data_IF_685098130076
#
_entry.id   IF_685098130076
#
_cell.length_a   1.000
_cell.length_b   1.000
_cell.length_c   1.000
_cell.angle_alpha   90.00
_cell.angle_beta   90.00
_cell.angle_gamma   90.00
#
_symmetry.space_group_name_H-M   'P 1'
#
loop_
_entity.id
_entity.type
_entity.pdbx_description
1 polymer ?
#
# COMPACT_ATOMS: atom_id res chain seq x y z
N UNK A 1 -8.13 20.44 -19.62
CA UNK A 1 -8.06 20.35 -17.81
C UNK A 1 -7.81 19.01 -17.77
N UNK A 2 -6.90 18.34 -16.84
CA UNK A 2 -6.59 16.71 -16.69
C UNK A 2 -8.07 16.00 -15.85
N UNK A 3 -7.93 15.05 -16.11
CA UNK A 3 -9.20 14.23 -15.16
C UNK A 3 -8.53 13.99 -13.83
N UNK A 4 -9.21 14.71 -12.81
CA UNK A 4 -8.81 14.41 -11.87
C UNK A 4 -8.50 12.66 -11.64
N UNK A 5 -7.80 12.08 -10.80
CA UNK A 5 -7.50 10.87 -10.53
C UNK A 5 -8.29 10.70 -8.78
N UNK A 6 -9.10 9.66 -8.80
CA UNK A 6 -9.98 9.58 -7.75
C UNK A 6 -9.57 7.31 -7.48
N UNK A 7 -9.11 7.69 -6.18
CA UNK A 7 -8.75 6.44 -5.76
C UNK A 7 -9.12 6.31 -4.40
N UNK A 8 -9.88 4.68 -4.63
CA UNK A 8 -10.39 4.21 -2.58
C UNK A 8 -9.20 3.10 -2.56
N UNK A 9 -8.60 4.02 -0.92
CA UNK A 9 -7.62 2.55 -0.29
C UNK A 9 -8.23 2.15 0.74
N UNK A 10 -7.99 0.89 0.89
CA UNK A 10 -8.82 -0.52 1.79
C UNK A 10 -8.22 -1.31 2.48
N UNK A 11 -8.41 -0.88 4.16
CA UNK A 11 -7.69 -1.56 4.90
C UNK A 11 -7.44 -0.45 6.40
N UNK A 12 -6.39 -1.14 6.98
CA UNK A 12 -5.56 -0.48 8.28
C UNK A 12 -5.48 0.72 8.19
N UNK A 13 -5.73 1.53 9.75
CA UNK A 13 -5.72 2.42 10.16
C UNK A 13 -5.16 2.39 11.53
N UNK A 14 -3.82 2.52 11.47
CA UNK A 14 -3.56 2.16 12.53
C UNK A 14 -2.05 3.39 13.55
N UNK A 15 -2.03 3.08 14.84
CA UNK A 15 -0.75 3.88 15.42
C UNK A 15 0.63 2.88 15.52
N UNK A 16 1.80 3.17 15.15
CA UNK A 16 2.85 2.40 15.79
C UNK A 16 3.14 3.22 17.22
N UNK A 17 3.04 2.74 18.16
CA UNK A 17 3.33 3.14 19.37
C UNK A 17 4.52 2.61 20.01
N UNK A 18 5.50 3.32 19.98
CA UNK A 18 6.85 3.30 20.90
C UNK A 18 6.97 3.90 22.28
N UNK A 19 8.29 3.09 23.00
CA UNK A 19 7.90 3.55 24.31
C UNK A 19 7.75 5.15 24.55
N UNK A 20 8.71 6.25 23.63
CA UNK A 20 8.05 7.62 23.93
C UNK A 20 7.60 8.23 22.99
N UNK A 21 7.04 8.01 21.99
CA UNK A 21 6.45 8.34 21.14
C UNK A 21 5.33 7.51 19.90
N UNK A 22 4.19 7.86 19.37
CA UNK A 22 3.49 7.00 18.43
C UNK A 22 3.53 7.73 17.13
N UNK A 23 3.07 6.98 15.78
CA UNK A 23 3.00 7.71 14.39
C UNK A 23 1.98 7.21 14.30
N UNK A 24 1.16 7.78 13.38
CA UNK A 24 0.09 7.38 12.61
C UNK A 24 0.54 6.59 11.29
N UNK A 25 0.19 5.29 10.76
CA UNK A 25 0.71 4.35 10.15
C UNK A 25 -0.83 3.47 9.53
N UNK A 26 -0.77 2.72 8.83
CA UNK A 26 -1.30 1.59 8.25
C UNK A 26 -0.61 1.66 6.71
N UNK A 27 -0.43 0.37 6.18
CA UNK A 27 -0.05 0.77 4.85
C UNK A 27 -0.82 1.63 3.84
N UNK A 28 -2.17 0.96 3.44
CA UNK A 28 -3.07 1.54 2.81
C UNK A 28 -3.42 3.02 3.33
N UNK A 29 -2.93 3.79 3.89
CA UNK A 29 -3.08 5.24 4.61
C UNK A 29 -1.99 5.23 4.31
N UNK A 30 -0.66 4.69 4.35
CA UNK A 30 0.21 5.65 3.74
C UNK A 30 0.22 5.77 2.06
N UNK A 31 -0.18 4.93 1.45
CA UNK A 31 -0.43 4.96 0.13
C UNK A 31 -1.74 6.01 0.11
N UNK A 32 -2.36 6.35 0.56
CA UNK A 32 -3.86 7.48 0.26
C UNK A 32 -3.34 8.67 0.53
N UNK A 33 -2.43 8.67 1.55
CA UNK A 33 -1.40 10.51 1.97
C UNK A 33 -1.02 10.48 1.26
N UNK A 34 0.06 9.76 0.52
CA UNK A 34 0.91 9.86 -0.81
C UNK A 34 0.18 10.57 -2.08
N UNK A 35 -0.44 9.42 -2.34
CA UNK A 35 -1.70 9.59 -3.70
C UNK A 35 -2.07 11.25 -3.24
N UNK A 36 -2.75 11.59 -1.83
CA UNK A 36 -3.44 13.08 -1.32
C UNK A 36 -2.55 13.83 -2.03
N UNK A 37 -1.24 13.84 -1.59
CA UNK A 37 -0.33 14.51 -1.88
C UNK A 37 0.74 14.87 -3.20
N UNK A 38 0.23 14.24 -3.96
CA UNK A 38 -0.26 14.76 -5.41
C UNK A 38 -1.15 14.97 -6.32
N UNK A 39 -2.18 15.39 -5.40
CA UNK A 39 -3.44 16.12 -5.85
C UNK A 39 -4.56 14.65 -6.32
N UNK A 40 -4.63 13.49 -5.78
CA UNK A 40 -5.63 12.62 -6.16
C UNK A 40 -6.38 13.41 -5.05
N UNK A 41 -7.99 12.98 -5.11
CA UNK A 41 -9.27 12.30 -4.50
C UNK A 41 -9.14 11.20 -3.94
N UNK A 42 -8.69 11.18 -2.76
CA UNK A 42 -8.80 10.24 -1.98
C UNK A 42 -9.88 9.65 -1.25
N UNK A 43 -10.42 8.69 -1.15
CA UNK A 43 -11.19 7.94 -0.18
C UNK A 43 -11.02 6.84 0.82
N UNK A 44 -10.03 6.99 1.89
CA UNK A 44 -9.82 5.95 2.91
C UNK A 44 -10.94 5.12 3.36
N UNK A 45 -10.80 4.06 3.16
CA UNK A 45 -12.19 3.51 3.53
C UNK A 45 -11.83 2.12 4.90
N UNK A 46 -11.79 2.46 6.58
CA UNK A 46 -11.52 2.08 7.32
C UNK A 46 -11.86 1.74 8.49
N UNK A 47 -11.68 1.53 10.02
CA UNK A 47 -12.45 1.99 10.84
C UNK A 47 -11.37 2.05 12.24
N UNK A 48 -12.22 2.96 12.93
CA UNK A 48 -11.17 3.26 14.04
C UNK A 48 -12.50 3.15 15.41
N UNK A 49 -11.96 2.96 16.45
CA UNK A 49 -12.70 2.81 18.04
C UNK A 49 -13.19 4.37 18.52
N UNK A 50 -14.42 3.88 19.08
CA UNK A 50 -14.71 4.43 20.31
C UNK A 50 -14.58 4.87 21.10
N UNK A 51 -12.53 5.70 20.64
CA UNK A 51 -11.86 5.56 22.07
C UNK A 51 -10.98 6.92 21.88
N UNK A 52 -10.87 6.81 22.98
CA UNK A 52 -9.79 8.01 22.63
C UNK A 52 -8.47 8.19 21.35
N UNK A 53 -8.11 7.22 20.99
CA UNK A 53 -6.96 7.07 20.17
C UNK A 53 -7.58 7.41 18.56
N UNK A 54 -9.29 6.99 18.74
CA UNK A 54 -9.98 6.92 17.33
C UNK A 54 -10.13 8.40 17.27
N UNK A 55 -10.33 9.57 18.46
CA UNK A 55 -10.87 10.36 18.48
C UNK A 55 -9.50 10.80 17.78
N UNK A 56 -8.16 11.14 18.12
CA UNK A 56 -6.28 11.77 17.71
C UNK A 56 -6.75 11.02 16.20
N UNK A 57 -6.81 9.70 15.91
CA UNK A 57 -6.55 9.50 14.24
C UNK A 57 -8.04 10.19 13.78
N UNK A 58 -8.94 10.86 14.14
CA UNK A 58 -9.73 11.65 13.55
C UNK A 58 -8.96 13.14 13.32
N UNK A 59 -8.40 13.43 14.43
CA UNK A 59 -7.81 14.85 14.43
C UNK A 59 -6.16 14.98 13.50
N UNK A 60 -5.73 13.27 13.28
CA UNK A 60 -4.80 13.04 12.51
C UNK A 60 -4.89 13.57 11.12
N UNK A 61 -5.78 12.90 11.02
CA UNK A 61 -5.95 12.70 9.62
C UNK A 61 -6.71 13.39 8.85
N UNK A 62 -7.57 14.81 9.68
CA UNK A 62 -8.29 16.19 9.06
C UNK A 62 -6.73 16.98 9.21
N UNK A 63 -5.86 17.08 9.72
CA UNK A 63 -4.36 17.37 10.21
C UNK A 63 -3.83 17.30 8.64
N UNK A 64 -4.09 16.01 7.96
CA UNK A 64 -3.42 15.98 7.01
C UNK A 64 -4.10 15.91 5.08
N UNK A 65 -5.34 16.61 5.94
CA UNK A 65 -6.38 16.74 4.47
C UNK A 65 -7.04 15.78 3.98
N UNK A 66 -6.94 14.79 5.09
CA UNK A 66 -7.57 13.45 4.38
C UNK A 66 -8.98 13.89 4.57
N UNK A 67 -10.52 13.28 3.76
CA UNK A 67 -12.01 13.23 3.88
C UNK A 67 -12.07 12.09 4.73
N UNK A 68 -12.65 12.35 5.81
CA UNK A 68 -12.73 11.74 6.51
C UNK A 68 -14.29 10.47 6.74
N UNK A 69 -15.16 10.79 4.98
CA UNK A 69 -16.38 10.33 4.82
C UNK A 69 -16.47 8.92 5.09
N UNK A 70 -15.41 8.16 4.94
CA UNK A 70 -15.16 6.33 5.09
C UNK A 70 -14.28 5.91 6.11
N UNK A 71 -13.97 6.89 7.32
CA UNK A 71 -13.35 6.34 8.41
C UNK A 71 -14.92 6.51 9.18
N UNK A 72 -14.73 4.91 9.36
CA UNK A 72 -16.20 4.46 10.15
C UNK A 72 -15.61 4.25 11.73
N UNK A 73 -16.51 4.29 12.59
CA UNK A 73 -16.31 4.09 14.08
C UNK A 73 -16.81 2.70 14.17
N UNK A 74 -16.64 2.05 15.39
CA UNK A 74 -17.02 0.56 16.01
C UNK A 74 -16.43 0.45 17.46
N UNK A 75 -16.83 -0.55 17.83
CA UNK A 75 -16.82 -1.09 19.28
C UNK A 75 -15.63 -1.59 19.67
N UNK A 76 -14.59 -1.78 18.79
CA UNK A 76 -13.50 -2.52 18.83
C UNK A 76 -12.29 -1.58 18.95
N UNK A 77 -11.10 -1.53 19.63
CA UNK A 77 -10.05 -0.84 20.07
C UNK A 77 -9.64 -0.32 18.50
N UNK A 78 -9.09 0.77 18.11
CA UNK A 78 -8.32 1.73 17.25
C UNK A 78 -6.82 0.86 17.13
N UNK A 79 -7.00 0.83 15.96
CA UNK A 79 -5.43 -0.47 15.76
C UNK A 79 -4.70 0.58 16.13
N UNK A 80 -3.48 -0.28 16.52
CA UNK A 80 -2.40 -0.23 17.61
C UNK A 80 -1.19 -1.23 16.57
N UNK A 81 0.07 -0.84 16.68
CA UNK A 81 1.30 -2.09 16.64
C UNK A 81 2.25 -1.41 17.49
N UNK A 82 2.57 -1.93 18.45
CA UNK A 82 3.24 -2.14 19.57
C UNK A 82 5.04 -2.62 19.28
N UNK A 83 5.76 -1.15 19.31
CA UNK A 83 7.38 -1.41 18.80
C UNK A 83 7.99 -1.12 20.54
N UNK A 84 8.80 -2.62 20.01
CA UNK A 84 9.74 -2.81 21.05
C UNK A 84 10.98 -2.80 20.72
N UNK A 85 11.99 -2.12 21.55
CA UNK A 85 13.37 -2.32 21.42
C UNK A 85 14.42 -3.57 22.40
N UNK A 86 15.23 -4.00 21.66
CA UNK A 86 15.77 -5.31 22.26
C UNK A 86 17.10 -4.11 22.58
N UNK A 87 18.12 -4.90 23.52
CA UNK A 87 19.37 -4.20 24.21
C UNK A 87 19.50 -3.70 22.83
N UNK A 88 20.13 -4.03 21.95
CA UNK A 88 20.60 -3.31 20.79
C UNK A 88 20.04 -2.29 19.95
N UNK A 89 18.83 -2.37 20.22
CA UNK A 89 18.06 -0.98 19.64
C UNK A 89 17.31 -1.98 18.18
N UNK A 90 17.39 -2.54 18.02
CA UNK A 90 16.60 -3.11 16.95
C UNK A 90 15.03 -3.37 17.25
N UNK A 91 14.58 -2.85 16.31
CA UNK A 91 12.92 -3.06 16.45
C UNK A 91 11.92 -4.38 16.62
N UNK A 92 10.63 -4.46 17.52
CA UNK A 92 10.23 -5.56 17.16
C UNK A 92 8.86 -5.32 17.41
N UNK A 93 7.72 -5.40 15.96
CA UNK A 93 7.23 -5.23 15.79
C UNK A 93 5.63 -6.09 16.30
N UNK A 94 4.60 -5.67 17.14
CA UNK A 94 3.52 -6.40 17.47
C UNK A 94 2.26 -6.13 16.91
N UNK A 95 1.22 -6.36 15.94
CA UNK A 95 0.25 -5.94 15.83
C UNK A 95 -0.75 -6.48 17.34
N UNK A 96 -1.74 -5.57 17.44
CA UNK A 96 -2.67 -5.66 18.37
C UNK A 96 -3.39 -6.19 17.40
N UNK A 97 -4.36 -7.39 18.26
CA UNK A 97 -5.38 -8.39 17.64
C UNK A 97 -6.50 -7.60 18.19
N UNK A 98 -7.56 -8.06 17.52
CA UNK A 98 -8.92 -7.11 17.29
C UNK A 98 -8.99 -6.00 17.22
N UNK A 99 -8.77 -4.88 16.12
CA UNK A 99 -8.37 -4.05 16.18
C UNK A 99 -10.23 -3.62 15.13
N UNK A 100 -10.25 -1.94 15.40
CA UNK A 100 -11.58 -1.60 14.62
C UNK A 100 -11.66 -2.28 13.28
N UNK A 101 -9.96 -1.82 12.43
CA UNK A 101 -9.98 -2.23 10.55
C UNK A 101 -10.04 -3.84 10.92
N UNK A 102 -10.31 -4.53 12.08
CA UNK A 102 -10.77 -5.69 11.31
C UNK A 102 -12.46 -6.16 10.90
N UNK A 103 -13.32 -5.09 11.11
CA UNK A 103 -14.78 -4.94 10.95
C UNK A 103 -14.86 -3.61 10.38
N UNK A 104 -14.62 -3.86 8.85
CA UNK A 104 -14.79 -2.51 8.55
C UNK A 104 -16.12 -3.19 7.53
N UNK A 105 -17.23 -1.87 7.13
CA UNK A 105 -18.26 -2.26 6.23
C UNK A 105 -18.41 -1.62 4.85
N UNK A 106 -19.21 -2.37 4.13
CA UNK A 106 -19.25 -1.98 2.51
C UNK A 106 -20.35 -0.98 3.07
N UNK A 107 -20.07 0.15 3.25
CA UNK A 107 -21.45 1.13 3.54
C UNK A 107 -21.59 1.41 2.29
N UNK A 108 -23.29 2.38 2.08
CA UNK A 108 -23.08 2.79 0.72
C UNK A 108 -22.42 3.83 0.14
N UNK A 109 -21.75 4.31 1.14
CA UNK A 109 -20.65 5.70 1.19
C UNK A 109 -19.68 4.90 0.61
N UNK A 110 -19.53 3.61 0.73
CA UNK A 110 -17.83 3.30 0.83
C UNK A 110 -17.99 2.58 -0.59
N UNK A 111 -19.08 1.56 -1.57
CA UNK A 111 -19.46 2.01 -2.51
C UNK A 111 -19.79 2.80 -3.50
N UNK A 112 -20.30 3.83 -2.92
CA UNK A 112 -19.98 5.19 -4.17
C UNK A 112 -18.77 5.54 -4.24
N UNK A 113 -17.63 5.60 -3.45
CA UNK A 113 -16.51 6.36 -3.06
C UNK A 113 -15.68 4.95 -4.22
N UNK A 114 -16.12 3.70 -3.78
CA UNK A 114 -15.54 2.57 -4.83
C UNK A 114 -15.59 2.88 -6.67
N UNK A 115 -16.98 2.76 -6.76
CA UNK A 115 -17.39 3.06 -8.20
C UNK A 115 -17.01 4.17 -8.73
N UNK A 116 -16.77 5.57 -8.14
CA UNK A 116 -16.58 6.43 -8.67
C UNK A 116 -14.69 6.56 -8.78
N UNK A 117 -13.95 5.34 -8.13
CA UNK A 117 -12.16 5.83 -8.07
C UNK A 117 -12.51 5.48 -9.40
N UNK A 118 -10.86 5.03 -10.07
CA UNK A 118 -10.45 4.65 -11.04
C UNK A 118 -9.31 3.41 -10.71
N UNK A 119 -8.94 3.85 -9.67
CA UNK A 119 -8.78 2.18 -8.52
C UNK A 119 -9.13 2.24 -7.20
N UNK A 120 -8.99 0.82 -6.72
CA UNK A 120 -9.17 0.42 -5.30
C UNK A 120 -7.84 -0.48 -5.30
N UNK A 121 -7.31 0.40 -4.08
CA UNK A 121 -6.11 0.07 -3.91
C UNK A 121 -5.98 -0.56 -1.86
N UNK A 122 -5.54 -1.77 -2.24
CA UNK A 122 -5.59 -2.64 -0.91
C UNK A 122 -4.15 -3.83 -0.73
N UNK A 123 -4.35 -4.09 0.86
CA UNK A 123 -3.06 -5.03 1.01
C UNK A 123 -3.95 -6.06 1.59
N UNK A 124 -2.78 -7.12 2.36
CA UNK A 124 -3.04 -8.51 2.49
C UNK A 124 -3.37 -8.22 4.18
N UNK A 125 -2.95 -7.46 5.02
CA UNK A 125 -3.50 -7.47 6.70
C UNK A 125 -4.74 -7.17 6.65
N UNK A 126 -5.94 -6.37 6.08
CA UNK A 126 -7.02 -5.87 6.31
C UNK A 126 -7.73 -7.14 6.37
N UNK A 127 -7.54 -8.23 6.23
CA UNK A 127 -7.68 -9.85 5.79
C UNK A 127 -7.51 -11.15 6.85
N UNK A 128 -6.72 -10.80 7.58
CA UNK A 128 -6.72 -11.75 8.70
C UNK A 128 -7.48 -11.82 9.64
N UNK A 129 -8.58 -11.29 9.29
CA UNK A 129 -9.99 -11.51 10.05
C UNK A 129 -10.95 -11.84 8.94
N UNK A 130 -11.87 -12.53 8.91
CA UNK A 130 -12.88 -13.32 7.60
C UNK A 130 -14.09 -12.10 7.91
N UNK A 131 -14.39 -11.64 9.24
CA UNK A 131 -15.09 -10.64 8.83
C UNK A 131 -14.95 -8.87 7.88
N UNK A 132 -13.94 -8.77 6.87
CA UNK A 132 -13.57 -7.90 6.12
C UNK A 132 -13.79 -8.94 4.54
N UNK A 133 -13.95 -10.16 4.82
CA UNK A 133 -13.67 -10.79 3.08
C UNK A 133 -14.96 -10.87 2.37
N UNK A 134 -15.84 -11.10 3.37
CA UNK A 134 -17.36 -10.54 2.82
C UNK A 134 -18.01 -8.99 2.32
N UNK A 135 -17.51 -8.04 3.16
CA UNK A 135 -17.91 -6.66 3.02
C UNK A 135 -16.70 -6.39 1.75
N UNK A 136 -15.71 -6.81 1.74
CA UNK A 136 -14.73 -6.34 0.47
C UNK A 136 -15.11 -7.05 -0.86
N UNK A 137 -15.55 -8.25 -0.45
CA UNK A 137 -16.36 -8.53 -1.91
C UNK A 137 -17.52 -7.92 -2.81
N UNK A 138 -18.12 -6.89 -2.40
CA UNK A 138 -19.17 -6.27 -2.39
C UNK A 138 -18.53 -4.71 -2.99
N UNK A 139 -17.21 -4.35 -2.42
CA UNK A 139 -16.46 -3.40 -2.69
C UNK A 139 -15.77 -3.84 -4.26
N UNK A 140 -14.98 -5.06 -3.91
CA UNK A 140 -14.68 -5.46 -5.41
C UNK A 140 -15.61 -5.73 -6.63
N UNK A 141 -17.02 -5.97 -6.69
CA UNK A 141 -18.05 -5.45 -7.33
C UNK A 141 -18.50 -4.51 -8.34
N UNK A 142 -17.92 -3.28 -7.30
CA UNK A 142 -18.06 -1.80 -7.45
C UNK A 142 -16.72 -1.45 -8.15
N UNK A 143 -15.87 -2.17 -8.29
CA UNK A 143 -14.65 -0.99 -8.73
C UNK A 143 -14.28 -1.66 -10.05
N UNK A 144 -13.83 -1.20 -10.97
CA UNK A 144 -13.11 -1.24 -12.23
C UNK A 144 -11.49 -1.52 -12.15
N UNK A 145 -11.05 -1.75 -11.04
CA UNK A 145 -9.15 -1.69 -11.42
C UNK A 145 -8.91 -1.84 -10.08
N UNK A 146 -8.39 -2.98 -9.08
CA UNK A 146 -7.84 -3.42 -8.08
C UNK A 146 -6.34 -3.60 -8.31
N UNK A 147 -5.85 -2.98 -7.44
CA UNK A 147 -4.49 -3.03 -7.37
C UNK A 147 -4.11 -3.77 -5.60
N UNK A 148 -3.73 -4.52 -5.49
CA UNK A 148 -3.16 -5.89 -4.84
C UNK A 148 -1.44 -5.38 -4.35
N UNK A 149 -1.26 -4.91 -3.11
CA UNK A 149 -0.18 -4.79 -2.53
C UNK A 149 0.27 -5.88 -1.30
N UNK A 150 0.50 -6.73 -1.67
CA UNK A 150 0.99 -8.02 -0.80
C UNK A 150 1.47 -7.61 0.64
N UNK A 151 2.45 -7.09 0.33
CA UNK A 151 2.64 -6.17 1.93
C UNK A 151 2.32 -7.48 3.29
N UNK A 152 2.86 -8.44 2.84
CA UNK A 152 2.74 -9.51 4.07
C UNK A 152 3.32 -9.39 5.25
N UNK A 153 2.45 -9.77 6.44
CA UNK A 153 2.77 -9.44 7.78
C UNK A 153 2.20 -10.81 8.59
N UNK A 154 3.33 -11.65 8.68
CA UNK A 154 3.82 -12.58 9.80
C UNK A 154 3.27 -12.78 10.78
N UNK A 155 2.06 -13.34 11.78
CA UNK A 155 1.69 -14.35 11.27
C UNK A 155 0.18 -13.88 10.34
N UNK A 156 -0.13 -13.13 10.19
CA UNK A 156 -1.34 -12.45 10.20
C UNK A 156 -1.79 -12.21 8.71
N UNK A 157 -1.44 -13.26 8.22
CA UNK A 157 -2.30 -14.05 6.75
C UNK A 157 -2.29 -15.48 6.73
N UNK A 158 -3.55 -15.51 5.26
CA UNK A 158 -3.99 -17.37 5.01
C UNK A 158 -3.27 -17.09 3.72
N UNK A 159 -2.79 -18.05 3.26
CA UNK A 159 -1.87 -18.39 1.70
C UNK A 159 -3.16 -18.31 0.93
N UNK A 160 -3.97 -18.85 1.19
CA UNK A 160 -5.43 -19.03 0.35
C UNK A 160 -6.16 -17.94 0.24
N UNK A 161 -6.10 -17.03 1.19
CA UNK A 161 -6.66 -15.83 1.08
C UNK A 161 -5.96 -14.53 0.14
N UNK A 162 -4.59 -14.75 0.40
CA UNK A 162 -3.64 -14.02 -0.23
C UNK A 162 -3.56 -14.54 -1.84
N UNK A 163 -3.96 -15.74 -2.27
CA UNK A 163 -4.05 -16.05 -3.60
C UNK A 163 -5.32 -15.68 -4.11
N UNK A 164 -6.31 -16.33 -3.99
CA UNK A 164 -7.73 -15.39 -3.92
C UNK A 164 -7.86 -13.64 -4.48
N UNK A 165 -7.07 -12.97 -3.27
CA UNK A 165 -6.96 -11.50 -3.43
C UNK A 165 -5.98 -11.27 -5.00
N UNK A 166 -4.86 -11.93 -5.02
CA UNK A 166 -4.15 -11.76 -6.04
C UNK A 166 -4.81 -12.13 -7.67
N UNK A 167 -5.72 -13.21 -7.71
CA UNK A 167 -6.97 -13.74 -8.20
C UNK A 167 -7.63 -12.51 -9.33
N UNK A 168 -8.30 -11.41 -8.28
CA UNK A 168 -9.12 -10.70 -8.19
C UNK A 168 -8.52 -9.33 -8.46
N UNK A 169 -7.22 -8.90 -8.35
CA UNK A 169 -6.56 -7.82 -8.77
C UNK A 169 -6.21 -8.02 -9.86
N UNK A 170 -6.34 -6.53 -10.46
CA UNK A 170 -5.52 -5.96 -11.91
C UNK A 170 -4.12 -5.63 -12.12
N UNK A 171 -3.69 -5.64 -10.88
CA UNK A 171 -1.98 -4.97 -10.54
C UNK A 171 -1.40 -5.86 -9.19
N UNK A 172 -0.83 -6.26 -9.24
CA UNK A 172 0.06 -7.10 -8.05
C UNK A 172 1.50 -6.50 -7.71
N UNK A 173 1.53 -5.95 -6.59
CA UNK A 173 2.92 -5.72 -5.84
C UNK A 173 3.00 -6.68 -4.74
N UNK A 174 4.35 -6.44 -5.02
CA UNK A 174 5.27 -7.30 -4.12
C UNK A 174 6.78 -7.33 -4.14
N UNK A 175 7.56 -7.51 -2.80
CA UNK A 175 9.08 -7.20 -2.79
C UNK A 175 9.57 -8.64 -2.80
N UNK A 176 10.54 -8.41 -2.99
CA UNK A 176 11.72 -9.94 -3.59
C UNK A 176 11.55 -11.07 -2.47
N UNK A 177 11.04 -10.60 -0.80
CA UNK A 177 11.15 -12.32 -0.09
C UNK A 177 9.58 -12.17 -0.50
N UNK A 178 8.65 -11.93 -0.41
CA UNK A 178 6.99 -11.81 -1.14
C UNK A 178 7.01 -12.51 -2.22
N UNK A 179 7.75 -12.20 -3.60
CA UNK A 179 8.18 -12.84 -4.82
C UNK A 179 8.84 -14.31 -4.52
N UNK A 180 10.01 -14.51 -3.69
CA UNK A 180 10.13 -15.76 -3.84
C UNK A 180 8.89 -16.87 -2.51
N UNK A 181 8.41 -16.34 -1.80
CA UNK A 181 7.23 -17.17 -0.94
C UNK A 181 6.28 -17.16 -1.78
N UNK A 182 5.90 -16.51 -3.05
CA UNK A 182 4.68 -16.85 -4.07
C UNK A 182 4.72 -18.07 -4.82
N UNK A 183 6.29 -17.98 -5.68
CA UNK A 183 6.88 -18.56 -6.38
C UNK A 183 6.96 -20.18 -5.91
N UNK A 184 7.25 -20.17 -4.72
CA UNK A 184 7.60 -21.59 -4.02
C UNK A 184 6.09 -21.67 -3.79
N UNK A 185 5.29 -21.36 -3.45
CA UNK A 185 3.89 -21.87 -3.17
C UNK A 185 2.77 -22.24 -4.30
N UNK A 186 3.22 -21.53 -5.42
CA UNK A 186 2.28 -21.73 -6.02
C UNK A 186 2.87 -22.94 -7.26
N UNK A 187 4.09 -23.16 -6.80
CA UNK A 187 4.87 -24.00 -7.79
C UNK A 187 5.48 -23.81 -8.90
N UNK A 188 6.00 -22.30 -9.04
CA UNK A 188 6.28 -21.49 -10.56
C UNK A 188 7.62 -21.29 -10.34
N UNK A 189 7.97 -21.57 -11.37
CA UNK A 189 9.56 -21.80 -12.06
C UNK A 189 9.55 -21.00 -13.03
N UNK A 190 10.68 -20.16 -13.06
CA UNK A 190 11.45 -19.62 -14.46
C UNK A 190 12.85 -19.54 -14.19
N UNK A 191 13.87 -19.01 -15.81
CA UNK A 191 15.05 -18.70 -15.39
C UNK A 191 15.31 -17.48 -15.44
N UNK A 192 14.69 -16.33 -14.97
CA UNK A 192 15.09 -15.14 -14.76
C UNK A 192 13.89 -14.33 -13.98
N UNK A 193 13.80 -13.31 -13.50
CA UNK A 193 13.04 -12.33 -12.44
C UNK A 193 12.08 -11.66 -13.46
N UNK A 194 12.49 -12.00 -14.98
CA UNK A 194 11.05 -11.73 -15.54
C UNK A 194 10.13 -13.02 -16.13
N UNK A 195 11.35 -14.13 -16.49
CA UNK A 195 10.06 -15.27 -16.39
C UNK A 195 9.15 -15.34 -14.67
N UNK A 196 9.43 -14.64 -14.04
CA UNK A 196 8.67 -15.02 -12.46
C UNK A 196 7.52 -14.26 -12.53
N UNK A 197 8.08 -12.99 -12.93
CA UNK A 197 6.39 -11.96 -13.10
C UNK A 197 5.67 -12.02 -14.12
N UNK A 198 5.92 -12.91 -15.28
CA UNK A 198 5.30 -13.54 -15.90
C UNK A 198 4.40 -14.85 -15.60
N UNK A 199 5.13 -15.79 -14.75
CA UNK A 199 4.17 -16.86 -14.53
C UNK A 199 3.31 -16.24 -13.52
N UNK A 200 3.46 -15.12 -13.04
CA UNK A 200 2.68 -15.00 -11.64
C UNK A 200 1.66 -14.09 -12.22
N UNK A 201 1.43 -13.69 -13.25
CA UNK A 201 0.81 -12.19 -13.89
C UNK A 201 -0.31 -13.62 -14.98
N UNK A 202 -0.01 -14.84 -15.26
CA UNK A 202 -0.62 -16.14 -16.09
C UNK A 202 -1.26 -16.46 -14.95
N UNK A 203 -0.77 -16.74 -13.53
CA UNK A 203 -1.16 -17.56 -12.63
C UNK A 203 -2.43 -16.97 -12.12
N UNK A 204 -2.20 -15.42 -11.90
CA UNK A 204 -3.31 -14.53 -11.52
C UNK A 204 -4.00 -13.82 -12.28
N UNK A 205 -3.65 -14.41 -13.62
CA UNK A 205 -4.84 -13.66 -14.90
C UNK A 205 -4.54 -12.16 -14.78
N UNK A 206 -3.67 -11.68 -14.51
CA UNK A 206 -3.16 -10.11 -14.41
C UNK A 206 -2.19 -9.67 -15.19
N UNK A 207 -2.55 -8.26 -15.77
CA UNK A 207 -1.72 -8.18 -16.66
C UNK A 207 -0.60 -7.08 -15.84
N UNK A 208 0.06 -6.49 -14.93
CA UNK A 208 0.31 -5.70 -14.39
C UNK A 208 0.97 -5.97 -12.97
N UNK A 209 1.83 -6.51 -13.24
CA UNK A 209 3.13 -7.21 -11.99
C UNK A 209 4.05 -6.17 -11.56
N UNK A 210 4.05 -6.08 -10.38
CA UNK A 210 5.90 -4.91 -10.42
C UNK A 210 6.34 -5.42 -8.87
N UNK A 211 7.39 -5.73 -9.09
CA UNK A 211 8.33 -6.36 -7.81
C UNK A 211 9.38 -5.30 -7.83
N UNK A 212 9.56 -4.82 -6.28
CA UNK A 212 10.55 -3.98 -5.47
C UNK A 212 11.70 -4.92 -5.22
N UNK A 213 12.94 -4.07 -4.99
CA UNK A 213 14.43 -5.16 -4.48
C UNK A 213 14.78 -4.45 -3.92
N UNK A 214 14.67 -3.49 -3.49
CA UNK A 214 14.82 -2.80 -2.14
C UNK A 214 15.91 -1.45 -2.83
N UNK A 215 17.19 -1.54 -2.60
CA UNK A 215 18.61 -0.58 -2.83
C UNK A 215 18.58 -0.83 -4.64
N UNK A 216 18.50 -1.93 -5.25
CA UNK A 216 18.19 -2.63 -6.34
C UNK A 216 17.36 -1.83 -7.14
N UNK A 217 16.07 -1.65 -7.00
CA UNK A 217 15.30 -0.87 -7.81
C UNK A 217 14.23 -1.71 -7.83
N UNK A 218 13.26 -1.50 -8.96
CA UNK A 218 12.10 -2.13 -9.26
C UNK A 218 12.17 -2.80 -11.11
N UNK A 219 11.50 -3.77 -10.64
CA UNK A 219 11.05 -4.35 -11.79
C UNK A 219 9.55 -4.48 -12.06
N UNK A 220 8.65 -3.92 -13.28
CA UNK A 220 7.36 -3.94 -13.40
C UNK A 220 7.50 -4.93 -14.76
N UNK A 221 6.33 -5.53 -14.91
CA UNK A 221 5.90 -6.55 -16.20
C UNK A 221 4.07 -5.34 -16.19
N UNK A 222 3.99 -5.00 -17.13
CA UNK A 222 2.56 -4.22 -17.69
C UNK A 222 2.52 -4.47 -19.41
N UNK A 223 1.56 -4.82 -19.42
CA UNK A 223 0.95 -5.48 -20.76
C UNK A 223 2.00 -5.90 -21.58
N UNK A 224 2.78 -7.37 -20.95
CA UNK A 224 3.36 -8.57 -21.56
C UNK A 224 4.70 -7.76 -22.06
N UNK A 225 4.96 -6.37 -21.33
CA UNK A 225 6.33 -5.69 -21.58
C UNK A 225 6.64 -5.61 -20.48
N UNK A 226 8.32 -5.72 -20.16
CA UNK A 226 9.09 -6.03 -18.76
C UNK A 226 9.50 -4.24 -18.93
N UNK A 227 9.98 -3.69 -17.95
CA UNK A 227 9.84 -2.22 -17.51
C UNK A 227 11.22 -2.62 -16.17
N UNK A 228 12.31 -2.09 -16.34
CA UNK A 228 12.93 -2.15 -15.00
C UNK A 228 14.08 -0.40 -14.72
N UNK A 229 13.85 -0.03 -13.20
CA UNK A 229 14.65 0.93 -12.76
C UNK A 229 15.24 0.28 -11.54
N UNK A 230 16.31 0.74 -11.87
CA UNK A 230 17.96 0.82 -11.22
C UNK A 230 17.31 1.68 -10.02
N UNK A 231 17.52 1.64 -8.47
CA UNK A 231 17.67 2.10 -7.73
C UNK A 231 18.09 3.34 -7.63
N UNK A 232 18.09 4.39 -6.67
CA UNK A 232 18.59 5.63 -6.76
C UNK A 232 19.35 5.59 -5.09
N UNK A 233 20.57 5.94 -5.60
CA UNK A 233 21.37 6.07 -4.13
C UNK A 233 20.86 6.55 -3.12
N UNK A 234 20.33 6.32 -1.64
CA UNK A 234 20.03 7.21 -0.61
C UNK A 234 20.92 6.50 0.49
N UNK A 235 21.15 7.36 1.68
CA UNK A 235 21.40 7.01 3.27
C UNK A 235 19.51 7.09 3.62
N UNK A 236 19.78 5.60 3.73
CA UNK A 236 18.65 4.72 4.76
C UNK A 236 18.30 5.30 6.34
N UNK A 237 17.08 6.29 6.59
CA UNK A 237 16.71 7.23 7.62
C UNK A 237 15.90 6.53 8.22
N UNK A 238 14.84 5.87 7.63
CA UNK A 238 14.35 5.09 8.00
C UNK A 238 13.28 4.45 6.88
N UNK A 239 12.77 3.27 6.73
CA UNK A 239 12.48 2.29 5.79
C UNK A 239 10.99 2.44 5.67
N UNK A 240 10.14 2.87 6.80
CA UNK A 240 8.72 2.46 7.12
C UNK A 240 8.10 3.51 6.08
N UNK A 241 7.03 3.38 4.71
CA UNK A 241 6.24 3.77 4.10
C UNK A 241 7.03 3.66 3.00
N UNK A 242 8.48 3.51 2.35
CA UNK A 242 8.57 3.66 1.64
C UNK A 242 8.35 2.92 0.30
N UNK A 243 7.97 1.30 0.14
CA UNK A 243 7.58 0.62 -0.71
C UNK A 243 5.51 0.92 -0.60
N UNK A 244 5.35 1.98 0.40
CA UNK A 244 3.82 2.46 0.29
C UNK A 244 4.05 4.25 -0.95
N UNK A 245 4.84 4.61 -0.34
CA UNK A 245 5.14 5.54 -1.56
C UNK A 245 5.42 5.29 -2.90
N UNK A 246 6.11 4.12 -3.02
CA UNK A 246 6.44 3.75 -4.31
C UNK A 246 5.55 3.43 -5.22
N UNK A 247 4.53 2.44 -4.45
CA UNK A 247 3.24 2.12 -5.05
C UNK A 247 2.08 3.23 -5.40
N UNK A 248 2.49 4.54 -4.28
CA UNK A 248 1.48 5.71 -5.15
C UNK A 248 1.89 6.01 -5.90
N UNK A 249 3.05 6.32 -6.14
CA UNK A 249 3.76 7.12 -7.24
C UNK A 249 3.63 6.44 -8.24
N UNK A 250 3.69 5.18 -8.48
CA UNK A 250 3.59 4.22 -10.11
C UNK A 250 2.14 4.10 -10.27
N UNK A 251 1.42 4.13 -9.61
CA UNK A 251 -0.35 4.06 -9.78
C UNK A 251 -0.67 5.26 -10.36
N UNK A 252 -0.27 6.48 -9.06
CA UNK A 252 -0.15 7.64 -10.15
C UNK A 252 0.04 8.10 -11.49
N UNK A 253 1.17 7.59 -11.70
CA UNK A 253 2.17 8.20 -13.01
C UNK A 253 0.96 7.56 -13.97
N UNK A 254 0.87 5.81 -13.97
CA UNK A 254 -0.05 5.18 -14.84
C UNK A 254 -1.10 5.52 -15.09
N UNK A 255 -2.02 5.68 -14.13
CA UNK A 255 -3.38 6.77 -14.40
C UNK A 255 -3.40 7.86 -14.62
N UNK A 256 -2.44 8.28 -14.53
CA UNK A 256 -2.22 10.09 -15.44
C UNK A 256 -1.82 9.56 -16.59
N UNK A 257 -1.84 8.49 -17.49
CA UNK A 257 -0.94 8.45 -18.45
C UNK A 257 0.71 8.45 -18.98
N UNK A 258 1.17 8.70 -18.29
CA UNK A 258 2.55 8.21 -18.15
C UNK A 258 2.75 7.27 -18.37
N UNK A 259 4.12 7.46 -19.49
CA UNK A 259 4.86 6.00 -19.40
C UNK A 259 4.71 4.91 -18.70
N UNK A 260 5.13 3.80 -18.65
CA UNK A 260 5.25 2.40 -17.79
C UNK A 260 6.78 3.08 -17.03
N UNK A 261 7.77 3.21 -17.99
CA UNK A 261 8.93 3.45 -17.87
C UNK A 261 9.08 5.13 -16.34
N UNK A 262 8.71 6.04 -17.16
CA UNK A 262 8.80 7.51 -16.55
C UNK A 262 8.19 7.00 -15.18
N UNK A 263 6.88 6.53 -14.94
CA UNK A 263 6.22 6.01 -13.62
C UNK A 263 6.92 5.22 -12.50
N UNK A 264 7.97 4.14 -13.49
CA UNK A 264 8.40 3.13 -12.60
C UNK A 264 9.51 3.83 -11.72
N UNK A 265 10.43 5.11 -12.68
CA UNK A 265 11.61 5.91 -12.05
C UNK A 265 10.88 6.93 -11.10
N UNK A 266 9.94 7.79 -11.49
CA UNK A 266 8.93 8.26 -10.20
C UNK A 266 8.82 7.52 -9.57
N UNK A 267 8.58 6.60 -8.95
CA UNK A 267 8.24 5.45 -7.95
C UNK A 267 9.37 5.30 -7.25
N UNK A 268 10.39 4.31 -8.17
CA UNK A 268 11.58 4.67 -7.19
C UNK A 268 12.11 5.65 -6.45
N UNK A 269 12.30 6.94 -7.16
CA UNK A 269 12.80 7.98 -6.82
C UNK A 269 12.04 8.35 -5.30
N UNK A 270 10.56 8.11 -5.60
CA UNK A 270 9.95 8.43 -4.34
C UNK A 270 10.08 7.81 -3.45
N UNK A 271 10.72 5.90 -3.65
CA UNK A 271 10.55 5.52 -2.52
C UNK A 271 11.96 5.50 -1.95
N UNK A 272 12.73 5.99 -2.53
CA UNK A 272 14.27 6.19 -2.38
C UNK A 272 13.96 7.77 -1.05
N UNK A 273 13.82 8.41 -1.50
CA UNK A 273 13.66 9.78 -0.82
C UNK A 273 12.74 9.73 0.46
N UNK A 274 11.51 8.95 0.43
CA UNK A 274 10.84 8.55 1.69
C UNK A 274 11.81 7.72 2.72
N UNK A 275 12.72 6.71 1.94
CA UNK A 275 13.45 5.99 2.97
C UNK A 275 14.73 7.06 3.63
N UNK A 276 15.19 8.20 3.20
CA UNK A 276 15.91 9.15 3.54
C UNK A 276 15.23 10.25 4.36
N UNK A 277 14.45 10.08 4.89
CA UNK A 277 13.46 10.64 6.07
C UNK A 277 12.97 10.01 7.33
N UNK A 278 12.32 11.04 8.31
CA UNK A 278 11.89 9.82 8.90
C UNK A 278 10.14 9.87 9.24
N UNK A 279 9.77 8.90 8.84
CA UNK A 279 8.19 8.27 9.13
C UNK A 279 7.44 8.22 7.67
N UNK A 280 6.64 7.55 7.55
CA UNK A 280 5.75 7.03 6.42
C UNK A 280 5.15 8.02 5.40
N UNK A 281 4.59 9.50 5.98
CA UNK A 281 4.06 10.41 5.58
C UNK A 281 5.17 11.60 5.66
N UNK A 282 6.14 11.62 5.56
CA UNK A 282 7.17 12.69 5.38
C UNK A 282 6.88 13.21 3.93
N UNK A 283 6.86 14.80 3.92
CA UNK A 283 6.81 15.32 2.69
C UNK A 283 8.13 15.62 2.06
N UNK A 284 7.45 15.17 0.40
CA UNK A 284 8.50 14.86 -0.23
C UNK A 284 7.68 15.64 -1.43
N UNK A 285 8.34 16.70 -2.23
CA UNK A 285 7.60 17.43 -3.45
C UNK A 285 8.36 17.35 -4.33
N UNK A 286 7.78 17.76 -5.44
CA UNK A 286 7.86 17.18 -7.24
C UNK A 286 9.42 17.38 -7.32
N UNK A 287 9.81 18.76 -7.17
CA UNK A 287 11.26 19.56 -7.01
C UNK A 287 12.07 18.44 -6.36
N UNK A 288 12.13 17.90 -5.32
CA UNK A 288 12.95 16.72 -4.78
C UNK A 288 12.79 15.50 -5.64
N UNK A 289 12.18 14.86 -6.34
CA UNK A 289 11.81 13.46 -6.80
C UNK A 289 12.78 14.35 -8.48
N UNK A 290 12.12 15.37 -8.84
CA UNK A 290 12.87 15.54 -10.28
C UNK A 290 14.49 16.21 -10.06
N UNK A 291 14.69 16.40 -9.25
CA UNK A 291 16.26 16.86 -8.69
C UNK A 291 17.04 15.53 -8.74
N UNK A 292 16.54 14.52 -7.67
CA UNK A 292 17.12 13.09 -7.91
C UNK A 292 17.01 12.51 -8.97
N UNK A 293 16.22 12.19 -9.52
CA UNK A 293 16.08 11.81 -11.49
C UNK A 293 17.26 12.75 -11.78
N UNK A 294 17.19 13.68 -12.11
CA UNK A 294 18.27 14.54 -13.12
C UNK A 294 19.51 14.27 -11.91
N UNK A 295 20.05 14.27 -11.27
CA UNK A 295 21.32 14.06 -10.62
C UNK A 295 22.16 12.77 -10.93
N UNK A 296 21.31 11.83 -11.57
CA UNK A 296 20.98 10.02 -11.11
C UNK A 296 21.64 9.80 -12.84
#
# INVERSE_FOLDING_TARGET
>A
MNKTIKIACFGEVLWDVFPDTKRLGGAPLNVAYRLHSFGAEVSMISAIGEDPLGTETKAALETLGMDLTNIQTNNLPTGQVTVTLDAGGSPSYKINEQAAWDAIKATKEAKASVKAADALIFGSLAFRESANQLEFEQLLEASSYNVFDLNLRSPHYELDAVIALMEAAHFIKMNDEELELITTLMDLSADDLAGELKEIAKASNTETVCVTLGAEGAMLLHKDKIYTQVGFPTTVADSVGAGDSFLAGLVFGLLSNETPEDSLEIACALGSLVASKHGATAAVSNEEIDDLIFES
#
